data_IF_615719449546
#
_entry.id   IF_615719449546
#
_cell.length_a   1.000
_cell.length_b   1.000
_cell.length_c   1.000
_cell.angle_alpha   90.00
_cell.angle_beta   90.00
_cell.angle_gamma   90.00
#
_symmetry.space_group_name_H-M   'P 1'
#
loop_
_entity.id
_entity.type
_entity.pdbx_description
1 polymer ?
#
# COMPACT_ATOMS: atom_id res chain seq x y z
N UNK A 1 3.17 -8.87 -0.89
CA UNK A 1 3.54 -9.25 0.11
C UNK A 1 2.24 -9.40 1.07
N UNK A 2 2.75 -9.95 2.04
CA UNK A 2 1.45 -9.81 3.06
C UNK A 2 1.85 -9.24 3.89
N UNK A 3 0.81 -8.18 4.65
CA UNK A 3 0.87 -6.92 5.20
C UNK A 3 -0.09 -7.02 6.01
N UNK A 4 0.30 -6.88 7.64
CA UNK A 4 -0.58 -6.90 8.88
C UNK A 4 -1.55 -5.62 8.98
N UNK A 5 -2.50 -5.38 8.84
CA UNK A 5 -2.96 -3.91 9.27
C UNK A 5 -3.93 -4.06 9.86
N UNK A 6 -4.11 -3.38 11.23
CA UNK A 6 -6.01 -3.46 12.03
C UNK A 6 -6.07 -4.51 12.41
N UNK A 7 -4.90 -5.98 12.24
CA UNK A 7 -5.60 -7.28 12.62
C UNK A 7 -5.81 -7.78 11.24
N UNK A 8 -5.84 -7.48 10.15
CA UNK A 8 -6.65 -8.03 8.96
C UNK A 8 -5.30 -8.01 8.15
N UNK A 9 -4.96 -9.21 7.61
CA UNK A 9 -3.77 -9.72 6.33
C UNK A 9 -3.99 -9.51 5.36
N UNK A 10 -3.56 -8.53 4.12
CA UNK A 10 -3.84 -7.84 2.67
C UNK A 10 -2.59 -8.45 2.37
N UNK A 11 -2.97 -8.85 1.19
CA UNK A 11 -1.91 -9.32 -0.22
C UNK A 11 -1.79 -7.45 -0.96
N UNK A 12 -0.20 -7.11 -0.25
CA UNK A 12 -0.16 -5.68 -1.13
C UNK A 12 1.17 -5.37 -1.66
N UNK A 13 0.80 -4.75 -2.54
CA UNK A 13 2.28 -4.30 -3.28
C UNK A 13 3.05 -2.64 -2.84
N UNK A 14 3.81 -2.65 -2.59
CA UNK A 14 4.62 -1.50 -1.54
C UNK A 14 5.59 -0.81 -2.67
N UNK A 15 5.09 0.89 -3.18
CA UNK A 15 6.18 1.14 -3.16
C UNK A 15 6.87 1.95 -2.71
N UNK A 16 8.35 1.91 -3.06
CA UNK A 16 9.61 2.50 -2.17
C UNK A 16 10.42 2.56 -3.26
N UNK A 17 11.23 3.71 -2.93
CA UNK A 17 12.56 4.43 -3.88
C UNK A 17 13.35 5.26 -2.66
N UNK A 18 14.94 5.18 -3.05
CA UNK A 18 15.68 5.94 -2.45
C UNK A 18 15.36 5.86 -0.56
N UNK A 19 15.24 4.56 0.21
CA UNK A 19 14.84 4.26 0.93
C UNK A 19 13.31 4.78 1.82
N UNK A 20 12.42 5.58 1.14
CA UNK A 20 11.64 5.82 1.30
C UNK A 20 10.17 5.22 1.01
N UNK A 21 9.42 4.60 1.54
CA UNK A 21 8.15 3.98 1.43
C UNK A 21 7.06 5.13 1.10
N UNK A 22 6.27 4.79 0.19
CA UNK A 22 5.59 6.26 -0.39
C UNK A 22 3.86 5.55 -0.54
N UNK A 23 3.62 4.69 -0.47
CA UNK A 23 2.18 3.55 -0.34
C UNK A 23 2.79 2.32 0.22
N UNK A 24 1.22 1.54 0.85
CA UNK A 24 1.46 0.30 0.48
C UNK A 24 0.15 0.12 -0.28
N UNK A 25 -0.38 -0.50 -1.40
CA UNK A 25 -1.41 -0.54 -1.85
C UNK A 25 -2.11 -1.97 -1.68
N UNK A 26 -3.06 -2.74 -0.96
CA UNK A 26 -3.52 -3.61 -0.99
C UNK A 26 -4.44 -4.49 -2.11
N UNK A 27 -4.67 -5.61 -2.09
CA UNK A 27 -5.52 -6.23 -3.43
C UNK A 27 -6.55 -5.97 -3.26
N UNK A 28 -7.90 -5.15 -4.18
CA UNK A 28 -9.15 -4.99 -4.15
C UNK A 28 -9.89 -6.06 -4.24
N UNK A 29 -9.33 -7.06 -4.98
CA UNK A 29 -9.77 -7.92 -5.71
C UNK A 29 -8.66 -9.55 -5.73
N UNK A 30 -9.63 -10.85 -5.24
CA UNK A 30 -8.94 -11.70 -4.45
C UNK A 30 -8.85 -13.08 -5.37
N UNK A 31 -7.95 -13.45 -6.05
CA UNK A 31 -8.66 -14.78 -7.10
C UNK A 31 -9.04 -16.24 -6.54
N UNK A 32 -10.21 -16.78 -5.92
CA UNK A 32 -10.01 -18.10 -5.66
C UNK A 32 -10.43 -19.15 -6.51
N UNK A 33 -10.37 -18.96 -7.74
CA UNK A 33 -10.57 -20.19 -9.12
C UNK A 33 -9.64 -20.82 -9.17
N UNK A 34 -9.99 -22.03 -9.79
CA UNK A 34 -9.05 -22.79 -10.01
C UNK A 34 -8.35 -23.43 -8.61
N UNK A 35 -6.53 -23.30 -8.98
CA UNK A 35 -5.70 -24.04 -7.96
C UNK A 35 -5.45 -22.29 -6.84
N UNK A 36 -5.97 -21.29 -7.17
CA UNK A 36 -6.27 -19.81 -6.53
C UNK A 36 -6.89 -20.27 -5.33
N UNK A 37 -6.80 -19.57 -3.80
CA UNK A 37 -7.38 -19.51 -3.02
C UNK A 37 -6.94 -18.94 -2.08
N UNK A 38 -6.53 -17.30 -2.67
CA UNK A 38 -5.88 -16.33 -2.10
C UNK A 38 -6.97 -15.72 -0.75
N UNK A 39 -8.20 -16.00 -0.80
CA UNK A 39 -8.98 -15.11 0.58
C UNK A 39 -8.88 -16.47 1.52
N UNK A 40 -8.55 -17.43 1.49
CA UNK A 40 -8.08 -18.10 2.65
C UNK A 40 -6.70 -17.80 3.61
N UNK A 41 -6.30 -16.69 3.29
CA UNK A 41 -5.03 -16.20 3.27
C UNK A 41 -4.90 -14.54 3.74
N UNK A 42 -5.86 -14.13 3.15
CA UNK A 42 -5.54 -12.34 2.59
C UNK A 42 -7.27 -11.80 2.72
N UNK A 43 -7.41 -10.63 2.89
CA UNK A 43 -9.03 -10.54 2.84
C UNK A 43 -8.67 -9.23 1.77
N UNK A 44 -9.84 -9.13 0.83
CA UNK A 44 -9.70 -7.90 -0.29
C UNK A 44 -9.74 -6.68 0.82
N UNK A 45 -9.50 -5.47 -0.16
CA UNK A 45 -9.40 -4.31 0.34
C UNK A 45 -10.65 -3.78 -0.09
N UNK A 46 -11.51 -3.50 0.36
CA UNK A 46 -13.15 -3.20 0.61
C UNK A 46 -13.31 -1.51 0.76
N UNK A 47 -12.24 -0.76 1.31
CA UNK A 47 -12.60 0.66 1.48
C UNK A 47 -12.37 1.73 0.69
N UNK A 48 -13.32 1.83 -0.52
CA UNK A 48 -13.02 2.61 -1.53
C UNK A 48 -12.68 3.87 -1.19
N UNK A 49 -11.70 4.40 -2.14
CA UNK A 49 -10.90 5.86 -2.17
C UNK A 49 -10.53 6.24 0.11
N UNK A 50 -10.07 5.37 0.47
CA UNK A 50 -10.17 5.51 2.06
C UNK A 50 -8.69 5.50 2.01
N UNK A 51 -8.09 5.94 2.77
CA UNK A 51 -6.58 6.28 2.57
C UNK A 51 -6.38 5.83 4.26
N UNK A 52 -6.18 5.20 4.95
CA UNK A 52 -5.17 4.76 6.62
C UNK A 52 -3.87 4.90 6.40
N UNK A 53 -3.79 5.05 8.04
CA UNK A 53 -1.85 5.45 8.61
C UNK A 53 -1.48 3.85 9.06
N UNK A 54 -0.62 3.58 8.15
CA UNK A 54 -0.34 2.07 8.24
C UNK A 54 1.13 2.70 9.35
N UNK A 55 1.39 1.80 10.33
CA UNK A 55 2.71 1.59 11.17
C UNK A 55 3.64 1.21 10.71
N UNK A 56 4.69 1.45 10.24
CA UNK A 56 5.85 0.78 9.73
C UNK A 56 6.56 -0.48 11.42
N UNK A 57 6.75 -1.36 11.06
CA UNK A 57 7.81 -1.97 12.34
C UNK A 57 8.99 -1.59 11.98
N UNK A 58 9.04 -1.64 13.82
CA UNK A 58 10.76 -0.93 13.80
C UNK A 58 12.09 -1.03 12.95
N UNK A 59 11.74 -2.16 12.46
CA UNK A 59 13.38 -2.55 11.95
C UNK A 59 13.21 -1.36 10.76
N UNK A 60 12.30 -1.87 10.14
CA UNK A 60 11.89 -0.48 8.88
C UNK A 60 11.64 0.44 9.00
N UNK A 61 11.28 0.80 10.09
CA UNK A 61 11.46 2.24 10.87
C UNK A 61 12.62 3.26 11.15
N UNK A 62 13.56 2.32 11.43
CA UNK A 62 15.01 2.57 12.21
C UNK A 62 16.07 3.15 10.24
N UNK A 63 15.16 1.83 9.55
CA UNK A 63 16.24 1.78 7.93
C UNK A 63 15.52 2.77 7.13
N UNK A 64 14.00 3.58 7.10
CA UNK A 64 13.28 4.67 6.52
C UNK A 64 13.53 5.68 6.78
N UNK A 65 13.58 5.81 8.31
CA UNK A 65 13.32 6.92 9.35
C UNK A 65 11.82 7.32 9.29
N UNK A 66 10.73 6.76 8.82
CA UNK A 66 9.44 6.79 8.20
C UNK A 66 8.94 6.07 10.03
N UNK A 67 7.60 6.98 10.84
CA UNK A 67 7.37 6.19 11.56
C UNK A 67 5.49 5.13 10.79
N UNK A 68 5.66 5.59 9.74
CA UNK A 68 4.43 5.48 8.94
C UNK A 68 3.78 5.64 7.57
N UNK A 69 3.68 4.96 6.78
CA UNK A 69 3.03 5.53 5.56
C UNK A 69 2.02 4.99 5.31
N UNK A 70 1.17 5.83 4.31
CA UNK A 70 0.01 5.20 3.80
C UNK A 70 -0.66 4.08 3.31
N UNK A 71 -1.46 3.62 3.49
CA UNK A 71 -2.36 1.92 3.30
C UNK A 71 -3.43 2.56 2.46
N UNK A 72 -3.67 2.12 1.23
CA UNK A 72 -4.95 2.83 0.17
C UNK A 72 -4.91 2.30 -1.07
N UNK A 73 -5.58 2.46 -1.87
CA UNK A 73 -5.67 2.05 -3.28
C UNK A 73 -5.40 3.76 -3.89
N UNK A 74 -4.07 4.08 -3.74
CA UNK A 74 -3.57 5.70 -4.06
C UNK A 74 -3.18 5.70 -5.57
N UNK A 75 -3.53 6.92 -6.59
CA UNK A 75 -3.31 7.54 -7.45
C UNK A 75 -1.66 7.89 -7.40
N UNK A 76 -0.69 7.73 -8.03
CA UNK A 76 0.60 8.71 -7.79
C UNK A 76 0.71 9.03 -9.17
N UNK A 77 0.69 10.56 -9.00
CA UNK A 77 1.05 11.66 -10.40
C UNK A 77 2.83 11.70 -9.68
N UNK A 78 3.95 11.85 -10.54
CA UNK A 78 5.28 11.79 -10.49
C UNK A 78 5.28 13.34 -11.86
N UNK A 79 6.17 14.37 -11.50
CA UNK A 79 6.44 14.71 -12.23
C UNK A 79 7.87 14.88 -13.23
N UNK A 80 7.46 14.21 -14.52
CA UNK A 80 7.65 14.02 -16.07
C UNK A 80 9.10 15.47 -16.25
N UNK A 81 9.78 15.21 -16.73
CA UNK A 81 10.94 16.33 -17.29
C UNK A 81 9.81 17.47 -18.17
N UNK A 82 8.76 17.44 -18.19
CA UNK A 82 8.02 18.07 -19.48
C UNK A 82 7.03 18.52 -18.48
N UNK A 83 6.83 19.94 -18.17
CA UNK A 83 6.32 20.58 -17.21
C UNK A 83 5.35 20.32 -15.45
N UNK A 84 5.31 21.40 -14.98
CA UNK A 84 4.12 21.60 -13.67
C UNK A 84 2.87 20.80 -14.28
N UNK A 85 2.14 19.38 -13.23
CA UNK A 85 1.05 19.43 -13.02
C UNK A 85 1.02 19.43 -11.28
N UNK A 86 0.59 20.12 -11.13
CA UNK A 86 -0.20 20.73 -9.68
C UNK A 86 -1.33 20.05 -9.52
N UNK A 87 -0.84 19.07 -8.16
CA UNK A 87 -1.81 18.00 -8.35
C UNK A 87 -2.03 17.13 -7.23
N UNK A 88 -2.18 17.88 -6.08
CA UNK A 88 -1.98 17.03 -4.83
C UNK A 88 -3.68 16.36 -4.65
N UNK A 89 -2.77 15.11 -4.77
CA UNK A 89 -4.31 13.88 -4.91
C UNK A 89 -3.49 12.84 -3.74
N UNK A 90 -4.32 13.04 -2.23
CA UNK A 90 -4.13 12.13 -1.46
C UNK A 90 -5.88 12.24 -0.60
#
# INVERSE_FOLDING_TARGET
MGVWHRNVRYNCRILLTYKKIFFIRPKVSLVDDGLYREARHFTAWVKERTTETYCLEKDVSDITGQMTVPIAEPVLSTFGYIGRVSGKYF
#
